data_IF_438334941266
#
_entry.id   IF_438334941266
#
_cell.length_a   1.000
_cell.length_b   1.000
_cell.length_c   1.000
_cell.angle_alpha   90.00
_cell.angle_beta   90.00
_cell.angle_gamma   90.00
#
_symmetry.space_group_name_H-M   'P 1'
#
loop_
_entity.id
_entity.type
_entity.pdbx_description
1 polymer ?
#
# COMPACT_ATOMS: atom_id res chain seq x y z
N UNK A 1 44.96 45.55 -23.07
CA UNK A 1 44.40 44.26 -23.86
C UNK A 1 43.24 43.57 -23.28
N UNK A 2 42.26 44.25 -24.12
CA UNK A 2 40.36 43.48 -23.97
C UNK A 2 39.77 42.59 -22.85
N UNK A 3 38.98 42.83 -22.06
CA UNK A 3 37.74 43.83 -22.42
C UNK A 3 36.60 43.79 -20.99
N UNK A 4 36.15 44.90 -20.77
CA UNK A 4 34.51 44.99 -20.33
C UNK A 4 33.78 43.75 -19.81
N UNK A 5 32.80 43.56 -19.01
CA UNK A 5 32.03 45.09 -18.31
C UNK A 5 31.10 44.00 -16.73
N UNK A 6 30.88 45.01 -16.12
CA UNK A 6 29.40 44.34 -15.07
C UNK A 6 28.11 44.64 -15.46
N UNK A 7 27.34 44.14 -14.58
CA UNK A 7 26.86 44.72 -13.75
C UNK A 7 26.60 44.19 -12.00
N UNK A 8 27.11 44.60 -11.25
CA UNK A 8 26.22 45.38 -9.93
C UNK A 8 25.14 44.61 -9.48
N UNK A 9 24.97 43.85 -8.62
CA UNK A 9 25.34 44.63 -6.56
C UNK A 9 23.03 43.63 -6.52
N UNK A 10 22.49 43.12 -5.64
CA UNK A 10 22.69 43.38 -3.95
C UNK A 10 21.99 44.31 -3.71
N UNK A 11 20.90 44.75 -2.82
CA UNK A 11 21.10 43.28 -1.64
C UNK A 11 19.57 43.66 -1.15
N UNK A 12 18.80 42.65 -0.69
CA UNK A 12 17.74 42.24 0.55
C UNK A 12 17.46 43.23 1.05
N UNK A 13 15.91 43.32 1.64
CA UNK A 13 15.06 43.45 2.86
C UNK A 13 14.12 43.12 3.14
N UNK A 14 13.49 41.95 3.42
CA UNK A 14 12.32 41.71 4.89
C UNK A 14 10.72 42.30 4.45
N UNK A 15 9.93 40.60 4.79
CA UNK A 15 8.21 41.59 4.64
C UNK A 15 7.64 41.71 5.59
N UNK A 16 6.76 41.41 6.16
CA UNK A 16 6.13 40.59 6.13
C UNK A 16 3.90 40.86 6.11
N UNK A 17 3.09 39.95 5.70
CA UNK A 17 1.55 39.70 5.99
C UNK A 17 0.49 39.87 5.22
N UNK A 18 -0.72 39.91 6.07
CA UNK A 18 -1.65 38.83 4.91
C UNK A 18 -3.13 39.92 4.82
N UNK A 19 -3.30 39.98 3.72
CA UNK A 19 -4.51 39.82 2.58
C UNK A 19 -4.67 41.69 2.08
N UNK A 20 -4.56 41.48 0.90
CA UNK A 20 -5.18 42.84 0.16
C UNK A 20 -5.79 41.82 -1.43
N UNK A 21 -7.02 40.76 -0.99
CA UNK A 21 -7.83 40.48 -1.89
C UNK A 21 -8.28 41.39 -2.47
N UNK A 22 -8.26 42.67 -2.89
CA UNK A 22 -9.14 43.65 -3.05
C UNK A 22 -8.64 44.63 -3.89
N UNK A 23 -8.41 43.33 -5.60
CA UNK A 23 -8.09 44.43 -7.08
C UNK A 23 -9.00 43.63 -8.13
N UNK A 24 -9.79 42.61 -7.63
CA UNK A 24 -10.70 42.27 -8.77
C UNK A 24 -11.83 41.89 -8.50
N UNK A 25 -12.36 42.78 -8.11
CA UNK A 25 -13.57 42.63 -7.59
C UNK A 25 -14.42 44.24 -7.92
N UNK A 26 -14.86 44.48 -8.99
CA UNK A 26 -15.98 45.47 -9.01
C UNK A 26 -16.17 45.95 -10.24
N UNK A 27 -17.07 45.26 -11.65
CA UNK A 27 -17.13 45.77 -12.65
C UNK A 27 -17.46 45.39 -13.76
N UNK A 28 -18.81 45.07 -13.30
CA UNK A 28 -19.78 43.98 -15.12
C UNK A 28 -20.20 44.58 -15.95
N UNK A 29 -19.41 44.17 -16.79
CA UNK A 29 -19.00 44.67 -18.57
C UNK A 29 -20.51 44.30 -18.71
N UNK A 30 -21.86 44.87 -19.02
CA UNK A 30 -22.99 44.48 -19.71
C UNK A 30 -22.39 43.72 -21.10
N UNK A 31 -21.82 43.21 -21.62
CA UNK A 31 -21.48 42.33 -23.02
C UNK A 31 -21.64 41.36 -22.91
N UNK A 32 -22.23 40.51 -22.04
CA UNK A 32 -22.34 38.98 -22.53
C UNK A 32 -22.95 38.38 -23.75
N UNK A 33 -22.22 38.18 -24.46
CA UNK A 33 -21.99 37.06 -26.02
C UNK A 33 -22.29 36.28 -25.42
N UNK A 34 -23.37 35.60 -25.24
CA UNK A 34 -23.13 34.11 -25.57
C UNK A 34 -22.02 33.24 -26.72
N UNK A 35 -21.55 32.57 -25.93
CA UNK A 35 -20.12 31.25 -27.00
C UNK A 35 -20.91 30.72 -27.96
N UNK A 36 -21.75 31.02 -29.08
CA UNK A 36 -22.52 30.17 -29.67
C UNK A 36 -21.11 29.18 -30.37
N UNK A 37 -21.15 28.14 -29.30
CA UNK A 37 -20.34 27.32 -30.27
C UNK A 37 -20.54 26.92 -31.46
N UNK A 38 -19.56 27.18 -32.31
CA UNK A 38 -19.90 27.02 -34.01
C UNK A 38 -20.02 25.17 -34.33
N UNK A 39 -21.32 25.26 -34.87
CA UNK A 39 -21.89 23.71 -35.49
C UNK A 39 -20.82 23.08 -35.84
N UNK A 40 -19.69 23.32 -36.08
CA UNK A 40 -18.62 22.71 -36.80
C UNK A 40 -17.58 21.88 -35.60
N UNK A 41 -18.14 22.43 -34.23
CA UNK A 41 -17.66 21.45 -33.43
C UNK A 41 -18.54 19.76 -33.03
N UNK A 42 -19.63 20.51 -33.08
CA UNK A 42 -20.89 19.23 -33.07
C UNK A 42 -20.37 18.46 -34.42
N UNK A 43 -20.14 19.07 -35.32
CA UNK A 43 -19.27 18.05 -36.31
C UNK A 43 -18.50 16.89 -35.88
N UNK A 44 -17.58 17.79 -35.19
CA UNK A 44 -16.20 16.92 -35.04
C UNK A 44 -16.61 15.93 -33.65
N UNK A 45 -17.17 16.17 -33.15
CA UNK A 45 -17.78 14.98 -32.00
C UNK A 45 -19.29 13.93 -32.51
N UNK A 46 -19.25 14.58 -33.84
CA UNK A 46 -20.65 13.47 -34.59
C UNK A 46 -20.07 12.51 -35.63
N UNK A 47 -18.84 12.72 -35.97
CA UNK A 47 -18.23 12.06 -36.95
C UNK A 47 -17.44 10.63 -36.29
N UNK A 48 -17.64 10.67 -34.58
CA UNK A 48 -16.65 9.51 -33.74
C UNK A 48 -18.25 8.59 -34.10
N UNK A 49 -18.91 8.50 -35.64
CA UNK A 49 -19.00 6.50 -35.65
C UNK A 49 -18.25 5.94 -35.62
N UNK A 50 -17.95 5.02 -34.63
CA UNK A 50 -16.83 3.89 -34.13
C UNK A 50 -16.89 3.19 -35.94
N UNK A 51 -15.97 3.68 -36.60
CA UNK A 51 -15.46 2.83 -37.87
C UNK A 51 -14.57 1.93 -37.44
N UNK A 52 -14.75 0.73 -37.62
CA UNK A 52 -15.02 -0.58 -37.66
C UNK A 52 -14.88 -1.79 -37.18
N UNK A 53 -15.49 -2.75 -37.53
CA UNK A 53 -16.17 -4.08 -36.79
C UNK A 53 -14.90 -4.64 -36.39
N UNK A 54 -14.00 -4.10 -36.32
CA UNK A 54 -12.64 -4.71 -36.09
C UNK A 54 -12.33 -4.15 -34.16
N UNK A 55 -12.74 -2.99 -34.02
CA UNK A 55 -12.97 -2.37 -33.39
C UNK A 55 -13.55 -2.90 -31.85
N UNK A 56 -15.04 -3.49 -31.89
CA UNK A 56 -15.69 -4.00 -31.42
C UNK A 56 -15.49 -5.29 -31.04
N UNK A 57 -14.67 -5.96 -32.35
CA UNK A 57 -14.06 -7.49 -31.99
C UNK A 57 -12.75 -7.23 -30.87
N UNK A 58 -12.10 -6.04 -31.23
CA UNK A 58 -11.04 -6.18 -30.04
C UNK A 58 -11.66 -6.16 -28.55
N UNK A 59 -13.00 -5.29 -28.78
CA UNK A 59 -12.93 -4.61 -27.18
C UNK A 59 -13.71 -5.77 -26.86
N UNK A 60 -14.63 -6.62 -27.11
CA UNK A 60 -15.35 -8.00 -26.98
C UNK A 60 -13.88 -8.85 -26.37
N UNK A 61 -12.83 -9.11 -27.09
CA UNK A 61 -11.99 -9.86 -26.70
C UNK A 61 -11.26 -9.56 -25.89
N UNK A 62 -10.65 -8.20 -25.24
CA UNK A 62 -9.87 -7.83 -24.38
C UNK A 62 -11.73 -7.75 -23.52
N UNK A 63 -12.60 -7.79 -23.11
CA UNK A 63 -14.12 -8.15 -22.17
C UNK A 63 -13.65 -9.85 -21.70
N UNK A 64 -13.69 -10.84 -22.61
CA UNK A 64 -14.01 -11.96 -22.24
C UNK A 64 -12.47 -12.55 -21.92
N UNK A 65 -11.42 -11.87 -22.01
CA UNK A 65 -10.26 -11.98 -21.40
C UNK A 65 -10.03 -11.68 -19.81
N UNK A 66 -10.41 -10.28 -19.84
CA UNK A 66 -10.86 -9.64 -18.69
C UNK A 66 -11.65 -10.71 -17.42
N UNK A 67 -12.57 -11.02 -17.82
CA UNK A 67 -13.42 -12.00 -17.51
C UNK A 67 -13.24 -13.24 -17.15
N UNK A 68 -12.31 -13.87 -17.86
CA UNK A 68 -11.75 -15.15 -17.79
C UNK A 68 -10.41 -14.95 -16.59
N UNK A 69 -9.58 -13.99 -16.50
CA UNK A 69 -8.85 -13.81 -15.43
C UNK A 69 -9.53 -13.77 -14.37
N UNK A 70 -10.81 -12.79 -14.08
CA UNK A 70 -11.11 -12.43 -13.29
C UNK A 70 -12.52 -13.55 -11.93
N UNK A 71 -12.22 -14.65 -13.20
CA UNK A 71 -12.91 -15.87 -12.78
C UNK A 71 -11.82 -16.57 -12.16
N UNK A 72 -10.80 -17.03 -12.81
CA UNK A 72 -9.29 -17.59 -12.33
C UNK A 72 -8.93 -17.07 -10.97
N UNK A 73 -9.01 -15.64 -10.92
CA UNK A 73 -8.61 -14.81 -9.54
C UNK A 73 -9.94 -15.47 -8.26
N UNK A 74 -10.49 -15.39 -8.99
CA UNK A 74 -11.97 -16.02 -8.05
C UNK A 74 -11.82 -17.34 -7.41
N UNK A 75 -11.31 -18.26 -8.03
CA UNK A 75 -10.84 -19.70 -7.97
C UNK A 75 -10.04 -19.61 -6.71
N UNK A 76 -9.21 -19.16 -7.35
CA UNK A 76 -7.70 -18.99 -6.40
C UNK A 76 -8.12 -18.38 -5.29
N UNK A 77 -8.63 -17.56 -5.10
CA UNK A 77 -9.01 -17.12 -3.71
C UNK A 77 -10.06 -18.18 -2.60
N UNK A 78 -10.91 -18.65 -3.92
CA UNK A 78 -11.67 -19.56 -3.11
C UNK A 78 -11.18 -20.49 -2.81
N UNK A 79 -10.31 -21.54 -3.59
CA UNK A 79 -8.84 -22.02 -3.22
C UNK A 79 -7.98 -22.05 -2.15
N UNK A 80 -7.66 -20.65 -2.11
CA UNK A 80 -6.57 -20.42 -0.59
C UNK A 80 -7.58 -20.59 0.37
N UNK A 81 -9.24 -19.92 1.03
CA UNK A 81 -9.90 -19.82 1.51
C UNK A 81 -10.31 -21.36 2.12
N UNK A 82 -10.16 -22.89 1.67
CA UNK A 82 -10.44 -23.94 1.76
C UNK A 82 -9.00 -24.45 2.01
N UNK A 83 -7.92 -23.91 2.09
CA UNK A 83 -6.26 -24.16 2.42
C UNK A 83 -5.93 -24.99 1.51
N UNK A 84 -6.87 -24.68 0.07
CA UNK A 84 -6.02 -26.04 -1.04
C UNK A 84 -5.16 -25.60 -1.61
N UNK A 85 -3.62 -24.90 -0.93
CA UNK A 85 -2.97 -24.47 -1.63
C UNK A 85 -2.02 -25.52 -2.66
N UNK A 86 -1.72 -26.39 -3.04
CA UNK A 86 -1.77 -27.50 -3.95
C UNK A 86 -1.70 -27.42 -4.99
N UNK A 87 -3.38 -27.21 -5.35
CA UNK A 87 -4.50 -26.90 -6.31
C UNK A 87 -4.35 -26.02 -6.56
N UNK A 88 -4.09 -24.67 -5.41
CA UNK A 88 -3.98 -23.37 -5.98
C UNK A 88 -2.93 -23.18 -6.99
N UNK A 89 -1.76 -23.98 -6.22
CA UNK A 89 -0.62 -24.01 -7.43
C UNK A 89 -0.49 -24.51 -8.55
N UNK A 90 -1.41 -25.47 -8.86
CA UNK A 90 -1.31 -26.34 -10.52
C UNK A 90 -2.44 -25.68 -11.14
N UNK A 91 -3.40 -25.09 -10.55
CA UNK A 91 -4.17 -23.50 -11.27
C UNK A 91 -3.52 -22.67 -11.66
N UNK A 92 -2.33 -21.93 -10.81
CA UNK A 92 -2.25 -20.63 -11.49
C UNK A 92 -0.77 -20.83 -11.95
N UNK A 93 -0.15 -22.30 -11.85
CA UNK A 93 1.36 -22.66 -12.33
C UNK A 93 1.60 -22.40 -13.64
N UNK A 94 0.55 -22.27 -14.91
CA UNK A 94 0.82 -22.43 -16.19
C UNK A 94 0.46 -20.91 -16.21
N UNK A 95 0.13 -19.99 -15.45
CA UNK A 95 0.23 -18.43 -15.55
C UNK A 95 1.69 -17.78 -15.00
N UNK A 96 2.67 -18.29 -14.31
CA UNK A 96 4.25 -18.19 -13.87
C UNK A 96 4.83 -17.02 -15.00
N UNK A 97 4.47 -17.30 -16.22
CA UNK A 97 5.26 -16.56 -17.21
C UNK A 97 4.40 -15.62 -17.34
N UNK A 98 2.65 -15.19 -16.95
CA UNK A 98 2.60 -14.10 -17.27
C UNK A 98 3.04 -12.79 -16.69
N UNK A 99 2.50 -11.57 -16.91
CA UNK A 99 2.81 -10.41 -16.89
C UNK A 99 1.51 -9.66 -16.06
N UNK A 100 0.57 -10.45 -15.32
CA UNK A 100 -0.12 -10.24 -14.23
C UNK A 100 0.27 -10.22 -12.98
N UNK A 101 0.11 -8.78 -12.75
CA UNK A 101 0.62 -8.59 -10.69
C UNK A 101 -0.35 -9.26 -9.83
N UNK A 102 -1.61 -10.15 -10.89
CA UNK A 102 -2.41 -10.96 -9.20
C UNK A 102 -2.16 -11.68 -9.51
N UNK A 103 -2.11 -12.54 -10.49
CA UNK A 103 -1.70 -13.85 -10.70
C UNK A 103 -0.52 -14.18 -10.05
N UNK A 104 0.85 -13.01 -10.30
CA UNK A 104 2.27 -13.49 -9.18
C UNK A 104 1.94 -13.69 -8.14
N UNK A 105 1.82 -12.77 -7.52
CA UNK A 105 1.76 -12.50 -6.13
C UNK A 105 0.67 -13.68 -5.24
N UNK A 106 -0.24 -14.39 -6.02
CA UNK A 106 -1.37 -15.59 -5.55
C UNK A 106 -0.43 -16.44 -5.42
N UNK A 107 0.04 -16.88 -6.58
CA UNK A 107 1.25 -18.03 -6.76
C UNK A 107 2.25 -17.92 -5.52
N UNK A 108 3.13 -16.70 -5.68
CA UNK A 108 3.91 -16.41 -4.42
C UNK A 108 3.48 -16.72 -3.62
N UNK A 109 2.28 -16.43 -2.70
CA UNK A 109 1.10 -16.62 -1.49
C UNK A 109 1.52 -18.09 -1.44
N UNK A 110 0.89 -18.80 -2.32
CA UNK A 110 0.38 -19.95 -2.34
C UNK A 110 1.87 -21.46 -2.03
N UNK A 111 2.64 -20.75 -2.88
CA UNK A 111 4.20 -21.34 -2.39
C UNK A 111 4.73 -21.20 -1.16
N UNK A 112 4.39 -19.88 0.06
CA UNK A 112 4.75 -19.98 1.04
C UNK A 112 4.21 -20.51 1.96
N UNK A 113 2.72 -20.49 1.82
CA UNK A 113 1.79 -21.76 2.50
C UNK A 113 2.43 -23.07 2.31
N UNK A 114 2.70 -23.83 1.11
CA UNK A 114 2.97 -25.06 1.11
C UNK A 114 4.38 -25.48 1.46
N UNK A 115 5.51 -24.19 1.90
CA UNK A 115 6.77 -24.27 2.47
C UNK A 115 6.48 -24.34 3.88
N UNK A 116 5.20 -24.47 4.19
CA UNK A 116 5.28 -24.27 5.95
C UNK A 116 4.62 -25.49 6.29
N UNK A 117 4.10 -26.44 5.39
CA UNK A 117 3.59 -27.79 5.39
C UNK A 117 4.22 -28.66 4.96
N UNK A 118 5.77 -28.19 4.68
CA UNK A 118 6.24 -28.71 4.29
C UNK A 118 7.72 -29.63 5.71
N UNK A 119 7.85 -30.94 5.68
CA UNK A 119 8.99 -31.39 6.59
C UNK A 119 10.58 -31.56 6.40
N UNK A 120 10.69 -31.53 4.67
CA UNK A 120 12.30 -30.94 4.32
C UNK A 120 12.96 -29.92 4.20
N UNK A 121 13.55 -29.59 5.00
CA UNK A 121 14.37 -28.31 4.32
C UNK A 121 14.66 -27.56 3.30
N UNK A 122 15.05 -28.57 2.27
CA UNK A 122 15.02 -28.35 1.17
C UNK A 122 14.12 -28.00 0.11
N UNK A 123 12.83 -28.99 0.56
CA UNK A 123 11.83 -28.33 -0.81
C UNK A 123 11.18 -27.51 0.14
N UNK A 124 11.29 -26.93 1.36
CA UNK A 124 11.21 -25.86 1.97
C UNK A 124 11.87 -24.69 1.10
N UNK A 125 12.78 -24.77 0.97
CA UNK A 125 13.99 -23.60 0.49
C UNK A 125 13.37 -23.75 -1.13
N UNK A 126 13.12 -24.66 -2.03
CA UNK A 126 12.86 -24.49 -3.24
C UNK A 126 11.61 -23.51 -3.17
N UNK A 127 10.69 -23.59 -2.55
CA UNK A 127 9.28 -23.21 -2.35
C UNK A 127 9.93 -21.81 -2.48
N UNK A 128 10.38 -21.22 -1.02
CA UNK A 128 10.97 -19.84 -0.49
C UNK A 128 11.82 -19.15 -1.54
N UNK A 129 12.68 -19.75 -2.42
CA UNK A 129 12.92 -19.34 -3.50
C UNK A 129 12.50 -18.66 -4.61
N UNK A 130 11.50 -19.87 -5.25
CA UNK A 130 10.71 -19.57 -6.06
C UNK A 130 9.67 -18.49 -6.03
N UNK A 131 9.01 -18.69 -4.95
CA UNK A 131 8.46 -17.30 -4.71
C UNK A 131 8.93 -16.18 -4.40
N UNK A 132 9.75 -15.95 -3.58
CA UNK A 132 10.81 -15.03 -3.99
C UNK A 132 11.02 -14.46 -5.26
N UNK A 133 11.34 -15.47 -6.38
CA UNK A 133 11.59 -14.74 -8.32
C UNK A 133 10.33 -14.16 -8.20
N UNK A 134 8.97 -14.79 -8.19
CA UNK A 134 7.99 -14.37 -8.37
C UNK A 134 7.81 -13.15 -8.13
N UNK A 135 7.34 -12.45 -7.09
CA UNK A 135 7.42 -11.47 -6.01
C UNK A 135 8.40 -10.28 -6.75
N UNK A 136 9.49 -10.97 -6.44
CA UNK A 136 10.60 -9.44 -7.52
C UNK A 136 10.34 -9.48 -8.71
N UNK A 137 9.57 -9.91 -9.75
CA UNK A 137 9.07 -9.99 -10.83
C UNK A 137 7.92 -9.17 -10.62
N UNK A 138 7.06 -9.57 -9.70
CA UNK A 138 5.55 -8.84 -9.75
C UNK A 138 6.10 -6.83 -9.40
N UNK A 139 6.86 -6.92 -8.19
CA UNK A 139 6.97 -5.78 -8.03
C UNK A 139 8.16 -4.74 -9.23
N UNK A 140 8.42 -5.72 -9.89
CA UNK A 140 9.25 -5.00 -11.10
C UNK A 140 8.31 -4.42 -11.82
N UNK A 141 6.96 -5.41 -12.52
CA UNK A 141 5.95 -4.70 -13.26
C UNK A 141 4.99 -3.47 -12.40
N UNK A 142 4.75 -3.75 -11.23
CA UNK A 142 4.04 -2.59 -10.20
C UNK A 142 4.12 -2.71 -9.01
N UNK A 143 4.92 -1.45 -8.67
CA UNK A 143 5.62 -0.55 -7.35
C UNK A 143 4.92 -0.11 -6.38
N UNK A 144 3.20 -0.19 -7.04
CA UNK A 144 2.09 0.96 -6.10
C UNK A 144 0.84 -0.63 -5.89
N UNK A 145 1.43 -1.72 -5.88
CA UNK A 145 0.45 -3.22 -5.37
C UNK A 145 0.56 -2.70 -3.87
N UNK A 146 -0.36 -2.84 -3.12
CA UNK A 146 -0.07 -3.04 -1.64
C UNK A 146 0.11 -4.54 -1.24
N UNK A 147 -0.32 -5.79 -2.14
CA UNK A 147 -0.37 -6.57 -1.59
C UNK A 147 1.38 -7.09 -2.04
N UNK A 148 1.81 -6.79 -3.17
CA UNK A 148 2.79 -6.97 -3.68
C UNK A 148 4.29 -6.31 -2.70
N UNK A 149 4.02 -5.15 -1.95
CA UNK A 149 5.08 -5.10 -0.96
C UNK A 149 4.90 -5.43 0.06
N UNK A 150 3.94 -6.64 0.30
CA UNK A 150 3.21 -6.94 2.16
C UNK A 150 3.81 -8.66 1.44
N UNK A 151 3.78 -9.19 0.38
CA UNK A 151 4.52 -10.60 0.01
C UNK A 151 5.59 -10.39 0.01
N UNK A 152 6.41 -9.59 -1.13
CA UNK A 152 7.56 -9.08 -0.95
C UNK A 152 8.71 -8.72 0.38
N UNK A 153 7.77 -8.44 1.05
CA UNK A 153 8.43 -8.49 2.82
C UNK A 153 8.85 -9.21 3.47
N UNK A 154 7.41 -10.42 3.28
CA UNK A 154 7.47 -11.45 3.90
C UNK A 154 8.45 -12.80 3.51
N UNK A 155 8.34 -12.90 1.91
CA UNK A 155 9.83 -13.61 1.12
C UNK A 155 11.32 -12.87 1.34
N UNK A 156 11.59 -11.65 1.53
CA UNK A 156 12.35 -10.71 1.92
C UNK A 156 13.17 -11.58 3.14
N UNK A 157 12.23 -11.68 4.33
CA UNK A 157 12.30 -11.90 5.63
C UNK A 157 13.12 -13.07 5.77
N UNK A 158 12.23 -14.39 4.86
CA UNK A 158 12.46 -15.60 4.89
C UNK A 158 13.27 -16.20 3.76
N UNK A 159 13.79 -15.67 3.19
CA UNK A 159 15.25 -15.57 2.27
C UNK A 159 15.93 -15.31 2.78
N UNK A 160 16.20 -13.64 3.68
CA UNK A 160 17.22 -13.64 4.29
C UNK A 160 17.43 -14.49 5.57
N UNK A 161 16.61 -14.96 6.14
CA UNK A 161 16.82 -16.07 7.29
C UNK A 161 17.56 -17.29 6.69
N UNK A 162 17.54 -17.75 5.21
CA UNK A 162 18.65 -18.94 5.05
C UNK A 162 19.83 -18.35 4.80
N UNK A 163 19.95 -17.34 4.78
CA UNK A 163 21.54 -16.36 4.45
C UNK A 163 22.23 -16.43 5.48
N UNK A 164 21.39 -16.42 6.99
CA UNK A 164 21.60 -16.61 7.90
C UNK A 164 21.20 -15.16 8.81
N UNK A 165 21.97 -15.13 10.30
CA UNK A 165 21.23 -13.91 10.96
C UNK A 165 21.27 -12.74 10.54
N UNK A 166 22.66 -12.82 10.15
CA UNK A 166 23.51 -11.45 9.95
C UNK A 166 22.94 -10.81 8.77
N UNK A 167 22.54 -11.07 8.34
CA UNK A 167 21.98 -11.38 6.44
C UNK A 167 20.46 -10.96 6.67
N UNK A 168 19.99 -11.48 7.68
CA UNK A 168 18.34 -11.04 8.12
C UNK A 168 18.22 -9.92 8.27
N UNK A 169 18.96 -9.51 9.75
CA UNK A 169 19.71 -8.14 10.45
C UNK A 169 19.26 -6.73 9.13
N UNK A 170 20.54 -7.38 8.15
CA UNK A 170 20.93 -6.30 7.56
C UNK A 170 19.59 -6.09 6.52
N UNK A 171 18.57 -6.77 6.22
CA UNK A 171 17.22 -6.60 5.17
C UNK A 171 16.14 -6.22 6.50
N UNK A 172 16.14 -6.04 7.45
CA UNK A 172 15.49 -5.45 8.15
C UNK A 172 14.86 -3.94 7.80
N UNK A 173 15.75 -3.23 7.52
CA UNK A 173 14.63 -1.94 7.16
C UNK A 173 13.94 -2.00 5.71
N UNK A 174 15.18 -3.03 5.31
CA UNK A 174 14.02 -3.47 3.86
C UNK A 174 12.78 -3.59 3.92
N UNK A 175 12.66 -4.41 4.85
CA UNK A 175 11.65 -5.61 5.06
C UNK A 175 10.07 -4.35 6.02
N UNK A 176 11.09 -3.11 6.74
CA UNK A 176 10.13 -2.65 7.39
C UNK A 176 8.94 -1.49 6.45
N UNK A 177 10.62 -0.79 5.12
CA UNK A 177 10.13 -0.25 4.70
C UNK A 177 8.96 -0.38 3.12
N UNK A 178 9.05 -1.68 3.10
CA UNK A 178 7.77 -2.27 2.06
C UNK A 178 6.78 -2.30 2.96
N UNK A 179 6.54 -2.96 4.07
CA UNK A 179 5.56 -3.13 4.82
C UNK A 179 4.93 -1.27 5.32
N UNK A 180 5.62 -0.39 5.11
CA UNK A 180 4.89 0.63 5.72
C UNK A 180 4.39 1.25 4.52
N UNK A 181 5.15 1.10 3.18
CA UNK A 181 4.51 0.95 1.76
C UNK A 181 3.38 0.63 1.64
N UNK A 182 3.01 -0.96 2.08
CA UNK A 182 1.75 -1.70 1.80
C UNK A 182 0.60 -1.03 2.71
N UNK A 183 0.99 -0.47 3.94
CA UNK A 183 -0.03 0.26 4.91
C UNK A 183 -0.30 1.46 3.92
N UNK A 184 0.67 2.32 3.38
CA UNK A 184 0.30 3.07 3.15
C UNK A 184 -0.83 3.48 1.74
N UNK A 185 -0.60 2.32 1.14
CA UNK A 185 -1.83 1.65 0.04
C UNK A 185 -2.95 0.73 0.38
N UNK A 186 -3.00 0.72 1.58
CA UNK A 186 -3.85 -0.44 2.40
C UNK A 186 -3.54 -0.32 3.41
N UNK A 187 -4.24 0.73 4.47
CA UNK A 187 -3.78 0.72 5.39
C UNK A 187 -5.18 0.33 6.58
N UNK A 188 -6.06 -1.07 5.73
CA UNK A 188 -6.51 -1.75 6.60
C UNK A 188 -6.64 -3.09 6.33
N UNK A 189 -5.22 -3.56 5.42
CA UNK A 189 -4.89 -4.72 5.70
C UNK A 189 -4.18 -5.22 7.05
N UNK A 190 -5.08 -6.51 7.46
CA UNK A 190 -5.10 -6.55 8.39
C UNK A 190 -3.46 -7.62 9.07
N UNK A 191 -2.81 -8.51 7.89
CA UNK A 191 -1.75 -9.13 7.87
C UNK A 191 -0.73 -8.19 8.09
N UNK A 192 -0.57 -7.04 7.54
CA UNK A 192 0.37 -5.89 7.30
C UNK A 192 0.51 -5.43 8.58
N UNK A 193 -0.69 -5.12 9.38
CA UNK A 193 -0.54 -4.52 10.65
C UNK A 193 -0.29 -5.21 11.90
N UNK A 194 -0.41 -6.63 11.35
CA UNK A 194 -0.47 -7.98 12.72
C UNK A 194 1.79 -7.84 12.52
N UNK A 195 1.81 -7.93 11.29
CA UNK A 195 3.70 -8.17 11.07
C UNK A 195 4.34 -6.71 11.80
N UNK A 196 3.19 -5.49 11.24
CA UNK A 196 4.37 -4.76 11.92
C UNK A 196 4.62 -4.39 13.50
N UNK A 197 3.41 -5.28 13.90
CA UNK A 197 3.04 -4.98 15.73
C UNK A 197 1.88 -3.84 15.74
N UNK A 198 1.37 -3.43 15.16
CA UNK A 198 0.77 -2.31 15.03
C UNK A 198 -0.07 -1.86 16.80
N UNK A 199 -0.54 -3.25 17.06
CA UNK A 199 -1.40 -2.50 18.38
C UNK A 199 -0.24 -2.67 19.46
N UNK A 200 0.35 -3.46 19.96
CA UNK A 200 1.60 -3.40 20.48
C UNK A 200 2.55 -2.30 20.46
N UNK A 201 2.82 -1.69 19.38
CA UNK A 201 4.13 -0.24 19.31
C UNK A 201 2.50 0.50 20.08
N UNK A 202 1.54 0.49 19.63
CA UNK A 202 0.42 1.86 20.43
C UNK A 202 0.29 1.59 22.04
N UNK A 203 0.37 0.74 22.54
CA UNK A 203 0.46 0.26 23.68
C UNK A 203 1.44 0.94 24.46
N UNK A 204 2.67 0.47 23.77
CA UNK A 204 4.64 0.27 24.45
C UNK A 204 4.58 2.38 23.85
N UNK A 205 4.08 2.74 22.97
CA UNK A 205 3.81 4.37 22.69
C UNK A 205 3.51 5.10 24.46
N UNK A 206 2.18 4.18 24.71
CA UNK A 206 1.06 5.13 25.71
C UNK A 206 2.23 4.94 26.61
N UNK A 207 2.43 3.56 26.71
CA UNK A 207 3.60 3.18 28.45
C UNK A 207 4.72 4.17 28.16
N UNK A 208 5.18 4.08 27.05
CA UNK A 208 6.44 5.28 27.00
C UNK A 208 6.44 6.63 27.57
N UNK A 209 5.00 7.24 27.14
CA UNK A 209 4.63 8.63 27.44
C UNK A 209 3.84 9.12 28.96
N UNK A 210 3.74 7.59 29.49
CA UNK A 210 3.21 7.88 31.03
C UNK A 210 4.30 7.63 31.76
N UNK A 211 5.38 7.73 31.23
CA UNK A 211 6.97 7.19 31.84
C UNK A 211 7.75 8.87 31.47
N UNK A 212 6.97 9.31 30.85
CA UNK A 212 7.95 10.90 30.49
C UNK A 212 6.19 12.07 31.22
N UNK A 213 5.69 11.44 31.66
CA UNK A 213 4.47 12.49 32.63
C UNK A 213 4.08 13.14 31.52
N UNK A 214 3.65 12.78 30.68
CA UNK A 214 3.26 13.42 29.20
C UNK A 214 1.51 12.65 28.92
N UNK A 215 0.57 12.86 29.69
CA UNK A 215 -0.44 11.98 29.97
C UNK A 215 -1.19 12.15 29.06
N UNK A 216 -1.80 13.46 28.32
CA UNK A 216 -2.31 13.83 27.08
C UNK A 216 -1.95 12.78 25.77
N UNK A 217 -1.06 12.40 25.48
CA UNK A 217 0.08 11.85 24.52
C UNK A 217 -0.24 10.13 24.98
N UNK A 218 0.01 10.03 25.90
CA UNK A 218 -0.17 8.98 26.55
C UNK A 218 -1.58 8.29 26.29
N UNK A 219 -2.69 9.31 27.00
CA UNK A 219 -4.34 9.05 26.93
C UNK A 219 -4.70 8.82 25.09
N UNK A 220 -3.96 9.26 24.46
CA UNK A 220 -4.65 9.48 23.36
C UNK A 220 -4.08 7.93 22.33
N UNK A 221 -2.75 7.68 22.58
CA UNK A 221 -2.38 6.25 22.41
C UNK A 221 -2.74 5.39 22.51
N UNK A 222 -2.70 5.20 24.37
CA UNK A 222 -3.89 4.32 24.88
C UNK A 222 -5.00 4.31 24.58
N UNK A 223 -5.67 5.37 23.86
CA UNK A 223 -7.20 5.08 23.23
C UNK A 223 -6.96 4.61 22.02
N UNK A 224 -5.83 4.81 21.09
CA UNK A 224 -5.99 4.50 20.16
C UNK A 224 -5.50 2.67 19.92
N UNK A 225 -4.52 2.37 21.21
CA UNK A 225 -4.82 0.96 20.97
C UNK A 225 -5.67 0.06 21.67
N UNK A 226 -6.97 0.55 22.61
CA UNK A 226 -8.09 0.13 23.13
C UNK A 226 -8.94 -0.18 21.92
N UNK A 227 -9.06 1.11 20.69
CA UNK A 227 -10.27 0.93 20.04
C UNK A 227 -9.46 -0.14 18.52
N UNK A 228 -8.59 -0.69 18.40
CA UNK A 228 -7.92 -1.47 17.71
C UNK A 228 -8.63 -2.85 17.56
N UNK A 229 -9.07 -2.91 16.27
CA UNK A 229 -10.22 -4.80 16.17
C UNK A 229 -8.97 -6.21 16.26
N UNK A 230 -8.54 -6.47 17.35
CA UNK A 230 -8.04 -7.72 17.57
C UNK A 230 -8.39 -8.36 16.69
N UNK A 231 -6.74 -9.15 16.01
CA UNK A 231 -6.71 -10.09 15.08
C UNK A 231 -5.61 -11.16 15.85
N UNK A 232 -5.35 -10.96 17.03
CA UNK A 232 -4.62 -11.92 17.86
C UNK A 232 -4.77 -12.01 18.88
N UNK A 233 -4.28 -13.13 19.93
CA UNK A 233 -3.94 -13.17 21.24
C UNK A 233 -3.25 -12.40 22.06
N UNK A 234 -2.02 -11.88 21.31
CA UNK A 234 -1.19 -10.38 21.22
C UNK A 234 -2.30 -9.46 21.48
N UNK A 235 -3.26 -8.82 20.43
CA UNK A 235 -3.15 -8.21 20.53
C UNK A 235 -4.68 -7.85 21.45
N UNK A 236 -5.10 -8.86 21.87
CA UNK A 236 -6.30 -8.88 22.50
C UNK A 236 -6.10 -8.37 24.22
N UNK A 237 -4.41 -9.34 24.76
CA UNK A 237 -3.96 -8.92 25.50
C UNK A 237 -3.42 -6.83 25.82
N UNK A 238 -2.96 -6.76 24.53
CA UNK A 238 -2.87 -5.41 24.59
C UNK A 238 -3.65 -4.37 24.63
N UNK A 239 -4.93 -4.59 24.39
CA UNK A 239 -6.21 -3.78 23.83
C UNK A 239 -6.77 -4.09 26.07
N UNK A 240 -6.18 -4.90 26.14
CA UNK A 240 -6.87 -5.44 27.64
C UNK A 240 -5.54 -4.85 28.89
N UNK A 241 -4.65 -4.26 28.40
CA UNK A 241 -3.91 -3.84 29.33
C UNK A 241 -3.81 -2.47 28.88
N UNK A 242 -4.25 -1.84 27.53
CA UNK A 242 -4.17 -0.65 27.30
C UNK A 242 -5.67 0.08 27.98
N UNK A 243 -6.41 -0.96 27.89
CA UNK A 243 -7.95 -0.58 28.82
C UNK A 243 -7.65 0.15 30.11
N UNK A 244 -6.77 -0.90 30.80
CA UNK A 244 -7.02 -1.03 32.54
C UNK A 244 -5.99 0.09 32.79
N UNK A 245 -4.84 0.68 32.03
CA UNK A 245 -4.36 1.88 31.88
C UNK A 245 -5.09 3.06 31.34
N UNK A 246 -5.83 3.01 30.93
CA UNK A 246 -7.14 4.09 30.82
C UNK A 246 -7.69 4.32 32.44
N UNK A 247 -8.24 3.09 32.59
CA UNK A 247 -9.16 3.31 33.69
C UNK A 247 -8.81 4.30 34.95
N UNK A 248 -6.94 3.18 35.26
CA UNK A 248 -6.22 4.22 36.02
C UNK A 248 -5.30 5.79 36.24
N UNK A 249 -5.82 5.82 34.71
CA UNK A 249 -5.51 7.48 34.75
C UNK A 249 -6.58 7.78 35.14
N UNK A 250 -7.90 7.56 34.71
CA UNK A 250 -9.26 8.48 34.85
C UNK A 250 -9.07 8.43 36.53
N UNK A 251 -9.25 7.33 37.32
CA UNK A 251 -9.07 7.33 39.05
C UNK A 251 -8.12 8.85 39.40
N UNK A 252 -7.06 8.53 38.70
CA UNK A 252 -6.04 9.65 39.16
C UNK A 252 -6.68 11.28 39.09
N UNK A 253 -7.68 11.36 37.81
CA UNK A 253 -7.92 12.73 37.51
C UNK A 253 -9.01 13.11 38.49
N UNK A 254 -9.87 12.07 39.51
CA UNK A 254 -10.66 12.03 40.59
C UNK A 254 -10.44 12.36 41.70
N UNK A 255 -8.70 12.28 41.88
CA UNK A 255 -8.42 12.72 43.13
C UNK A 255 -7.50 14.12 43.80
#
# INVERSE_FOLDING_TARGET
MKDELRPKGGSKEIGPDPGQWALWVNGMDRNYRPFIMPVTWLSFIASLQVTSVKDLGDTEKILSVKEATENLITEADDLFSENKYKELYELLYPYKESNDVEILWRLSRALHHMSKQQCHNEEKKRYVFEGYDLIVKALQLNDSHYAVHKWYAIFLDTRAAYDGIKARVTQLPNVKNHLLQAVELNPKDATTLYILGYCQNLLMLGKTYLKLEKDEKARYYLKLASLYPPQTDDDLQAIKEACDLLKNLEKQQQQ
#
